data_IF_297143006363
#
_entry.id   IF_297143006363
#
_cell.length_a   1.000
_cell.length_b   1.000
_cell.length_c   1.000
_cell.angle_alpha   90.00
_cell.angle_beta   90.00
_cell.angle_gamma   90.00
#
_symmetry.space_group_name_H-M   'P 1'
#
loop_
_entity.id
_entity.type
_entity.pdbx_description
1 polymer ?
#
# COMPACT_ATOMS: atom_id res chain seq x y z
N UNK A 1 -11.59 -17.32 8.23
CA UNK A 1 -11.49 -18.45 6.90
C UNK A 1 -9.91 -17.88 6.53
N UNK A 2 -9.31 -18.67 6.09
CA UNK A 2 -7.98 -18.95 5.49
C UNK A 2 -8.08 -17.81 4.04
N UNK A 3 -7.44 -16.97 4.12
CA UNK A 3 -7.33 -16.62 2.68
C UNK A 3 -6.19 -16.69 2.39
N UNK A 4 -5.82 -16.99 0.94
CA UNK A 4 -4.58 -17.30 0.14
C UNK A 4 -3.88 -16.24 0.29
N UNK A 5 -2.50 -17.08 1.23
CA UNK A 5 -1.32 -16.00 1.24
C UNK A 5 -0.91 -14.81 0.32
N UNK A 6 -0.81 -13.76 0.15
CA UNK A 6 -0.04 -13.36 -0.88
C UNK A 6 1.17 -13.90 -1.27
N UNK A 7 1.88 -13.34 -2.12
CA UNK A 7 3.76 -13.52 -2.58
C UNK A 7 3.93 -12.55 -3.04
N UNK A 8 4.45 -11.59 -2.11
CA UNK A 8 5.63 -10.61 -1.77
C UNK A 8 6.58 -10.83 -1.68
N UNK A 9 7.74 -9.77 -2.02
CA UNK A 9 9.37 -10.15 -1.44
C UNK A 9 10.01 -9.53 -2.15
N UNK A 10 11.00 -9.78 -2.06
CA UNK A 10 12.18 -8.30 -2.68
C UNK A 10 13.54 -9.04 -3.34
N UNK A 11 14.08 -9.38 -4.42
CA UNK A 11 15.36 -9.43 -4.70
C UNK A 11 16.40 -9.22 -4.13
N UNK A 12 17.43 -9.46 -3.30
CA UNK A 12 18.42 -9.72 -2.66
C UNK A 12 19.58 -10.28 -3.41
N UNK A 13 21.20 -9.26 -3.27
CA UNK A 13 22.50 -10.00 -3.81
C UNK A 13 23.21 -9.59 -2.40
N UNK A 14 23.50 -11.19 -2.31
CA UNK A 14 24.73 -10.82 -1.10
C UNK A 14 26.04 -11.15 -1.81
N UNK A 15 26.87 -10.54 -1.18
CA UNK A 15 28.33 -10.77 -1.51
C UNK A 15 29.33 -11.61 -0.73
N UNK A 16 29.65 -12.70 -1.07
CA UNK A 16 29.88 -14.21 -0.38
C UNK A 16 31.71 -13.50 -0.17
N UNK A 17 32.38 -14.17 0.98
CA UNK A 17 33.56 -13.83 1.13
C UNK A 17 34.90 -13.75 0.49
N UNK A 18 34.26 -14.57 -0.78
CA UNK A 18 35.16 -15.23 -1.84
C UNK A 18 35.24 -13.97 -2.89
N UNK A 19 33.80 -13.04 -2.99
CA UNK A 19 33.36 -12.20 -3.65
C UNK A 19 32.77 -12.42 -4.80
N UNK A 20 32.45 -13.66 -4.31
CA UNK A 20 30.79 -14.32 -5.73
C UNK A 20 29.54 -13.15 -4.61
N UNK A 21 28.75 -13.30 -5.83
CA UNK A 21 27.53 -12.15 -5.54
C UNK A 21 26.45 -13.49 -6.07
N UNK A 22 25.28 -14.15 -4.96
CA UNK A 22 24.28 -14.51 -4.98
C UNK A 22 23.07 -13.87 -4.91
N UNK A 23 22.30 -14.08 -5.93
CA UNK A 23 21.15 -13.78 -6.02
C UNK A 23 19.93 -14.26 -5.42
N UNK A 24 19.26 -13.80 -4.65
CA UNK A 24 17.81 -14.79 -4.57
C UNK A 24 16.75 -14.03 -4.12
N UNK A 25 15.54 -14.28 -4.22
CA UNK A 25 14.52 -13.72 -3.84
C UNK A 25 13.84 -14.12 -2.14
N UNK A 26 13.73 -12.85 -1.70
CA UNK A 26 13.50 -12.92 -0.22
C UNK A 26 11.89 -12.74 0.30
N UNK A 27 11.41 -13.56 0.27
CA UNK A 27 9.44 -13.77 0.63
C UNK A 27 9.17 -13.42 1.92
N UNK A 28 7.84 -12.25 2.32
CA UNK A 28 7.53 -11.87 3.15
C UNK A 28 6.96 -12.84 3.99
N UNK A 29 6.72 -13.42 4.64
CA UNK A 29 6.14 -14.59 5.40
C UNK A 29 5.09 -14.32 6.13
N UNK A 30 4.01 -13.82 5.03
CA UNK A 30 2.73 -13.82 5.80
C UNK A 30 2.03 -14.45 6.44
N UNK A 31 1.42 -14.26 7.68
CA UNK A 31 0.41 -15.20 8.32
C UNK A 31 -0.29 -15.79 7.74
N UNK A 32 -1.44 -16.91 8.08
CA UNK A 32 -2.44 -17.68 7.50
C UNK A 32 -3.61 -16.74 8.16
N UNK A 33 -3.84 -16.41 9.27
CA UNK A 33 -4.75 -15.84 9.48
C UNK A 33 -5.42 -14.45 9.04
N UNK A 34 -5.87 -13.38 8.68
CA UNK A 34 -6.59 -12.01 8.21
C UNK A 34 -6.12 -11.35 9.22
N UNK A 35 -6.64 -11.40 10.06
CA UNK A 35 -6.13 -10.67 11.22
C UNK A 35 -4.98 -10.28 11.82
N UNK A 36 -3.95 -11.59 11.48
CA UNK A 36 -2.60 -11.28 11.96
C UNK A 36 -1.87 -10.67 10.67
N UNK A 37 -2.23 -11.21 9.29
CA UNK A 37 -1.91 -10.03 8.23
C UNK A 37 -2.11 -8.49 8.56
N UNK A 38 -3.62 -8.31 8.14
CA UNK A 38 -4.03 -7.17 8.70
C UNK A 38 -2.85 -6.21 10.15
N UNK A 39 -3.24 -7.11 11.17
CA UNK A 39 -1.88 -6.28 12.23
C UNK A 39 -0.58 -5.76 11.77
N UNK A 40 -0.13 -6.92 11.15
CA UNK A 40 1.41 -6.79 10.70
C UNK A 40 1.31 -5.45 9.48
N UNK A 41 0.56 -5.53 8.84
CA UNK A 41 0.39 -4.01 7.80
C UNK A 41 -0.23 -2.76 8.73
N UNK A 42 -0.81 -3.07 9.39
CA UNK A 42 -0.27 -1.44 10.37
C UNK A 42 0.53 -1.12 11.23
N UNK A 43 0.88 -2.22 11.93
CA UNK A 43 2.17 -1.74 12.62
C UNK A 43 3.66 -1.47 11.90
N UNK A 44 3.70 -1.94 10.77
CA UNK A 44 4.65 -1.78 9.70
C UNK A 44 4.70 -0.55 9.27
N UNK A 45 3.10 -0.05 8.46
CA UNK A 45 2.64 1.36 7.75
C UNK A 45 3.25 2.31 9.25
N UNK A 46 3.01 2.08 10.18
CA UNK A 46 3.38 3.21 11.76
C UNK A 46 4.55 3.55 11.89
N UNK A 47 5.39 2.24 11.98
CA UNK A 47 6.90 1.98 12.01
C UNK A 47 7.74 2.88 10.85
N UNK A 48 6.94 2.76 9.54
CA UNK A 48 7.72 3.10 8.05
C UNK A 48 7.47 4.86 8.14
N UNK A 49 6.49 5.09 8.83
CA UNK A 49 5.91 6.50 9.02
C UNK A 49 6.77 7.47 9.68
N UNK A 50 6.97 6.69 11.10
CA UNK A 50 7.94 7.40 11.56
C UNK A 50 9.55 7.61 11.25
N UNK A 51 9.53 6.12 10.45
CA UNK A 51 10.80 6.64 9.97
C UNK A 51 11.16 7.42 9.10
N UNK A 52 10.44 7.94 8.09
CA UNK A 52 10.54 8.90 7.28
C UNK A 52 10.28 10.51 8.14
N UNK A 53 9.30 10.69 9.06
CA UNK A 53 8.78 11.94 9.65
C UNK A 53 10.25 11.78 11.05
N UNK A 54 10.81 11.05 11.18
CA UNK A 54 11.67 11.12 12.36
C UNK A 54 12.91 12.15 11.69
N UNK A 55 13.15 11.89 10.44
CA UNK A 55 14.12 13.07 10.06
C UNK A 55 14.18 14.44 10.31
N UNK A 56 12.63 14.90 10.21
CA UNK A 56 12.47 15.75 10.67
C UNK A 56 12.03 16.77 12.38
N UNK A 57 12.47 15.77 13.07
CA UNK A 57 12.16 15.47 14.27
C UNK A 57 10.88 15.51 15.39
N UNK A 58 9.90 15.19 13.95
CA UNK A 58 8.55 15.15 14.25
C UNK A 58 7.69 13.42 14.52
N UNK A 59 7.15 13.43 15.00
CA UNK A 59 6.04 11.87 15.11
C UNK A 59 5.16 11.84 14.14
N UNK A 60 4.76 10.50 13.57
CA UNK A 60 3.43 10.41 12.96
C UNK A 60 2.49 10.24 13.74
N UNK A 61 1.33 11.17 13.54
CA UNK A 61 -0.04 11.31 14.54
C UNK A 61 -0.78 10.10 14.64
N UNK A 62 -0.67 9.33 14.29
CA UNK A 62 -1.42 8.03 14.51
C UNK A 62 -0.62 7.26 14.98
N UNK A 63 -0.90 5.98 15.88
CA UNK A 63 -0.33 5.47 16.97
C UNK A 63 -1.24 4.15 18.15
N UNK A 64 -0.68 3.68 18.49
CA UNK A 64 -1.39 2.65 19.34
C UNK A 64 -2.52 1.71 18.80
N UNK A 65 -1.64 0.84 17.67
CA UNK A 65 -3.34 0.46 16.93
C UNK A 65 -3.54 -0.45 17.59
N UNK A 66 -5.03 -0.98 17.71
CA UNK A 66 -5.97 -1.95 18.41
C UNK A 66 -6.96 -2.61 17.29
N UNK A 67 -7.02 -3.47 16.88
CA UNK A 67 -7.60 -4.63 16.38
C UNK A 67 -8.95 -4.61 17.21
N UNK A 68 -10.17 -4.17 16.72
CA UNK A 68 -11.22 -4.35 16.76
C UNK A 68 -12.16 -5.67 16.45
N UNK A 69 -12.91 -6.18 17.34
CA UNK A 69 -14.06 -7.04 17.08
C UNK A 69 -14.72 -7.17 15.86
N UNK A 70 -14.68 -8.35 15.71
CA UNK A 70 -15.42 -8.37 13.92
C UNK A 70 -17.03 -7.76 14.24
N UNK A 71 -17.31 -6.84 12.93
CA UNK A 71 -18.65 -6.06 12.41
C UNK A 71 -18.43 -4.99 13.14
N UNK A 72 -16.98 -4.19 13.47
CA UNK A 72 -16.67 -2.71 13.65
C UNK A 72 -15.78 -2.33 12.54
N UNK A 73 -15.55 -1.13 12.51
CA UNK A 73 -14.06 -0.82 11.77
C UNK A 73 -13.09 -1.06 12.78
N UNK A 74 -11.94 -1.79 11.50
CA UNK A 74 -11.04 -3.16 11.76
C UNK A 74 -10.02 -2.63 12.63
N UNK A 75 -9.22 -1.44 13.20
CA UNK A 75 -8.70 -0.50 13.93
C UNK A 75 -9.34 0.74 15.10
N UNK A 76 -8.99 0.47 16.38
CA UNK A 76 -8.99 1.82 16.87
C UNK A 76 -7.04 2.52 17.06
N UNK A 77 -6.76 3.79 16.47
CA UNK A 77 -5.75 4.01 16.90
C UNK A 77 -5.77 5.58 17.92
N UNK A 78 -4.90 6.18 18.40
CA UNK A 78 -4.97 6.89 18.87
C UNK A 78 -4.62 8.17 17.75
N UNK A 79 -5.35 9.13 18.28
CA UNK A 79 -4.39 10.81 17.09
C UNK A 79 -4.26 11.91 18.34
N UNK A 80 -4.13 12.96 17.71
CA UNK A 80 -3.74 14.40 18.49
C UNK A 80 -5.04 14.45 18.77
N UNK A 81 -6.07 14.47 18.21
CA UNK A 81 -7.58 14.46 18.69
C UNK A 81 -8.61 14.01 19.75
N UNK A 82 -7.57 12.90 20.08
CA UNK A 82 -8.25 11.54 20.96
C UNK A 82 -8.17 9.89 20.01
N UNK A 83 -9.17 9.25 20.33
CA UNK A 83 -9.16 7.93 19.78
C UNK A 83 -9.64 8.22 18.78
N UNK A 84 -9.53 7.42 18.00
CA UNK A 84 -9.90 7.36 16.29
C UNK A 84 -10.05 6.32 15.56
N UNK A 85 -11.01 5.75 14.74
CA UNK A 85 -10.69 4.82 13.74
C UNK A 85 -10.10 4.47 12.83
N UNK A 86 -8.98 3.27 12.15
CA UNK A 86 -8.47 3.09 11.44
C UNK A 86 -9.13 2.09 10.17
N UNK A 87 -9.44 2.00 8.99
CA UNK A 87 -10.17 1.02 8.50
C UNK A 87 -9.14 0.65 7.66
N UNK A 88 -9.12 -0.86 6.66
CA UNK A 88 -8.21 -1.20 6.12
C UNK A 88 -8.90 -1.65 4.61
N UNK A 89 -8.42 -1.80 3.47
CA UNK A 89 -8.44 -2.24 2.19
C UNK A 89 -7.73 -2.77 0.99
N UNK A 90 -7.38 -3.87 1.34
CA UNK A 90 -6.54 -4.53 0.32
C UNK A 90 -6.41 -4.05 -0.70
N UNK A 91 -5.97 -4.22 -1.80
CA UNK A 91 -6.01 -3.67 -2.96
C UNK A 91 -5.33 -5.40 -3.82
N UNK A 92 -6.63 -5.91 -4.35
CA UNK A 92 -6.46 -7.03 -5.06
C UNK A 92 -7.11 -7.02 -5.54
N UNK A 93 -7.28 -6.30 -6.66
CA UNK A 93 -8.72 -6.07 -8.23
C UNK A 93 -8.50 -7.91 -8.95
N UNK A 94 -8.80 -9.17 -7.74
CA UNK A 94 -8.91 -10.53 -8.81
C UNK A 94 -10.12 -10.14 -9.57
N UNK A 95 -9.95 -10.85 -10.94
CA UNK A 95 -10.99 -11.52 -11.89
C UNK A 95 -10.12 -13.06 -12.13
N UNK A 96 -9.76 -13.85 -10.82
CA UNK A 96 -9.48 -15.07 -10.79
C UNK A 96 -8.21 -15.03 -9.95
N UNK A 97 -7.10 -16.33 -9.93
CA UNK A 97 -6.04 -16.53 -9.59
C UNK A 97 -4.54 -15.41 -9.13
N UNK A 98 -4.32 -15.57 -8.37
CA UNK A 98 -2.91 -14.96 -8.36
C UNK A 98 -2.03 -15.64 -9.85
N UNK A 99 -2.05 -16.14 -10.58
CA UNK A 99 -1.55 -16.65 -11.44
C UNK A 99 -1.76 -16.08 -12.81
N UNK A 100 -2.89 -15.52 -12.78
CA UNK A 100 -3.64 -14.85 -14.18
C UNK A 100 -3.27 -13.39 -13.80
N UNK A 101 -3.26 -13.33 -12.67
CA UNK A 101 -2.86 -11.10 -12.66
C UNK A 101 -1.98 -11.22 -13.73
N UNK A 102 -2.11 -9.66 -14.91
CA UNK A 102 -1.28 -9.26 -15.61
C UNK A 102 -0.28 -9.00 -15.13
N UNK A 103 0.73 -9.31 -16.25
CA UNK A 103 1.94 -8.59 -16.21
C UNK A 103 2.06 -7.26 -16.27
N UNK A 104 1.34 -6.85 -16.82
CA UNK A 104 1.11 -5.38 -17.42
C UNK A 104 -0.50 -4.54 -17.11
N UNK A 105 -0.83 -3.55 -16.87
CA UNK A 105 -1.97 -2.44 -16.58
C UNK A 105 -1.60 -1.25 -17.03
N UNK A 106 -3.05 -0.67 -17.19
CA UNK A 106 -3.23 0.66 -17.23
C UNK A 106 -3.36 1.08 -15.87
N UNK A 107 -2.32 2.11 -15.22
CA UNK A 107 -2.41 3.29 -14.15
C UNK A 107 -3.78 3.56 -14.05
N UNK A 108 -4.23 4.25 -15.01
CA UNK A 108 -5.60 4.65 -14.97
C UNK A 108 -7.01 4.35 -14.57
N UNK A 109 -7.02 2.85 -15.46
CA UNK A 109 -7.85 1.77 -15.29
C UNK A 109 -8.00 1.45 -13.66
N UNK A 110 -6.71 0.93 -13.10
CA UNK A 110 -6.66 0.29 -11.68
C UNK A 110 -6.59 1.16 -10.77
N UNK A 111 -6.28 2.80 -10.91
CA UNK A 111 -6.73 3.88 -10.35
C UNK A 111 -8.28 3.89 -9.95
N UNK A 112 -9.05 3.70 -11.23
CA UNK A 112 -10.35 4.04 -11.25
C UNK A 112 -11.07 2.97 -10.13
N UNK A 113 -10.64 1.77 -10.29
CA UNK A 113 -11.05 0.07 -9.62
C UNK A 113 -10.81 0.42 -8.03
N UNK A 114 -9.66 1.67 -7.83
CA UNK A 114 -9.05 1.58 -6.25
C UNK A 114 -10.15 2.50 -5.92
N UNK A 115 -10.31 3.66 -6.30
CA UNK A 115 -11.12 5.44 -6.59
C UNK A 115 -12.50 4.53 -6.17
N UNK A 116 -13.11 3.13 -6.96
CA UNK A 116 -14.69 2.95 -6.61
C UNK A 116 -14.45 2.03 -5.49
N UNK A 117 -13.77 1.33 -4.44
CA UNK A 117 -13.41 0.42 -3.63
C UNK A 117 -13.30 1.29 -2.63
N UNK A 118 -12.40 2.89 -2.43
CA UNK A 118 -12.47 4.12 -1.24
C UNK A 118 -13.69 4.27 -1.37
N UNK A 119 -14.59 4.60 -2.67
CA UNK A 119 -15.89 5.34 -2.16
C UNK A 119 -17.21 4.43 -2.07
N UNK A 120 -17.03 3.30 -2.32
CA UNK A 120 -17.83 1.97 -1.79
C UNK A 120 -17.55 2.18 -0.41
N UNK A 121 -16.58 2.23 0.17
CA UNK A 121 -15.97 1.63 1.77
C UNK A 121 -16.19 3.41 2.69
N UNK A 122 -16.32 4.39 2.03
CA UNK A 122 -16.71 5.62 2.18
C UNK A 122 -18.44 6.09 2.67
N UNK A 123 -19.18 4.68 1.55
CA UNK A 123 -20.47 4.95 1.35
C UNK A 123 -21.42 4.07 2.17
N UNK A 124 -20.48 3.04 3.03
CA UNK A 124 -21.04 2.27 3.94
C UNK A 124 -21.72 2.90 5.59
N UNK A 125 -20.63 3.84 5.74
CA UNK A 125 -20.57 5.01 6.73
C UNK A 125 -21.11 6.41 6.97
N UNK A 126 -21.74 5.96 7.93
CA UNK A 126 -22.89 7.61 8.61
C UNK A 126 -21.81 8.41 8.17
N UNK A 127 -22.06 10.11 8.01
CA UNK A 127 -21.24 11.38 8.11
C UNK A 127 -21.25 11.46 9.20
N UNK A 128 -21.35 11.24 10.31
CA UNK A 128 -21.30 11.78 11.49
C UNK A 128 -20.90 10.79 12.12
N UNK A 129 -19.78 10.25 12.62
CA UNK A 129 -19.23 9.06 13.08
C UNK A 129 -18.88 9.53 15.06
N UNK A 130 -18.71 10.91 15.25
CA UNK A 130 -18.14 11.00 16.42
C UNK A 130 -17.02 11.26 16.72
N UNK A 131 -15.89 11.18 15.98
CA UNK A 131 -14.86 10.58 15.77
C UNK A 131 -13.73 10.62 14.30
N UNK A 132 -12.57 10.96 14.05
CA UNK A 132 -11.93 10.75 12.91
C UNK A 132 -11.73 9.44 12.46
N UNK A 133 -11.99 8.93 10.82
CA UNK A 133 -12.30 7.93 10.59
C UNK A 133 -10.53 8.24 9.16
N UNK A 134 -9.75 6.93 9.66
CA UNK A 134 -8.79 7.12 8.50
C UNK A 134 -8.66 5.85 7.75
N UNK A 135 -8.47 5.63 6.32
CA UNK A 135 -8.41 4.72 5.46
C UNK A 135 -6.63 3.91 5.27
N UNK A 136 -6.37 3.02 5.68
CA UNK A 136 -4.85 2.21 4.73
C UNK A 136 -5.06 1.46 3.64
N UNK A 137 -4.92 1.77 2.37
CA UNK A 137 -4.61 0.97 1.31
C UNK A 137 -3.98 0.19 1.58
N UNK A 138 -3.89 -1.37 1.42
CA UNK A 138 -2.33 -2.38 1.63
C UNK A 138 -2.70 -3.33 0.48
N UNK A 139 -1.03 -4.04 -0.04
CA UNK A 139 -0.82 -4.99 -0.84
C UNK A 139 -0.13 -6.06 -0.13
N UNK A 140 -0.95 -7.35 -0.29
CA UNK A 140 -0.12 -8.39 -0.25
C UNK A 140 0.79 -9.13 -0.90
N UNK A 141 0.61 -8.73 -2.32
CA UNK A 141 1.13 -9.58 -3.54
C UNK A 141 1.82 -8.08 -4.38
N UNK A 142 2.73 -8.67 -4.92
CA UNK A 142 3.67 -7.45 -5.93
C UNK A 142 3.10 -7.25 -7.22
N UNK A 143 2.07 -8.32 -7.77
CA UNK A 143 0.99 -7.59 -8.58
C UNK A 143 0.43 -6.35 -8.64
N UNK A 144 -0.28 -6.43 -7.12
CA UNK A 144 -1.15 -5.30 -6.80
C UNK A 144 -0.07 -3.62 -6.44
N UNK A 145 1.44 -3.90 -6.61
CA UNK A 145 1.99 -2.38 -6.43
C UNK A 145 1.48 -1.31 -7.19
N UNK A 146 1.49 -0.13 -6.44
CA UNK A 146 0.94 1.52 -7.07
C UNK A 146 2.07 1.85 -7.81
N UNK A 147 1.95 1.98 -9.11
CA UNK A 147 2.62 2.93 -10.00
C UNK A 147 2.89 4.38 -9.50
N UNK A 148 3.95 5.18 -9.63
CA UNK A 148 3.42 6.46 -9.03
C UNK A 148 2.57 7.30 -10.06
N UNK A 149 1.97 6.84 -11.14
CA UNK A 149 1.17 7.11 -12.16
C UNK A 149 -0.34 7.04 -11.37
N UNK A 150 -0.42 5.25 -11.26
CA UNK A 150 -1.60 5.39 -10.16
C UNK A 150 -1.39 5.94 -9.18
N UNK A 151 -0.77 6.30 -8.07
CA UNK A 151 -0.66 7.04 -6.91
C UNK A 151 -1.01 8.98 -7.39
N UNK A 152 -0.59 9.24 -8.31
CA UNK A 152 -0.80 10.54 -9.17
C UNK A 152 -2.72 10.60 -9.25
N UNK A 153 -2.96 9.34 -10.38
CA UNK A 153 -4.30 9.41 -10.77
C UNK A 153 -5.18 9.94 -9.10
N UNK A 154 -5.07 8.56 -8.54
CA UNK A 154 -6.00 8.77 -7.32
C UNK A 154 -5.86 9.98 -6.32
N UNK A 155 -4.08 10.22 -6.00
CA UNK A 155 -4.29 11.98 -5.39
C UNK A 155 -5.24 13.43 -6.18
N UNK A 156 -5.31 13.11 -7.69
CA UNK A 156 -6.13 14.26 -8.53
C UNK A 156 -7.45 14.15 -8.10
N UNK A 157 -7.95 12.59 -8.15
CA UNK A 157 -9.65 12.03 -8.03
C UNK A 157 -10.20 12.65 -6.61
N UNK A 158 -8.93 11.77 -5.72
CA UNK A 158 -9.89 11.97 -3.90
C UNK A 158 -9.80 13.64 -3.81
N UNK A 159 -8.90 14.56 -4.19
CA UNK A 159 -9.08 16.32 -4.39
C UNK A 159 -10.68 16.71 -4.25
N UNK A 160 -11.14 16.24 -5.85
CA UNK A 160 -12.30 16.68 -6.20
C UNK A 160 -13.24 16.07 -5.87
N UNK A 161 -13.18 14.27 -5.19
CA UNK A 161 -14.17 13.88 -4.49
C UNK A 161 -14.12 13.62 -3.25
N UNK A 162 -14.93 14.04 -2.44
CA UNK A 162 -14.91 14.24 -0.85
C UNK A 162 -15.23 12.81 -0.24
N UNK A 163 -14.74 12.36 0.54
CA UNK A 163 -15.02 11.11 1.70
C UNK A 163 -15.19 11.27 2.81
N UNK A 164 -15.47 10.62 3.64
CA UNK A 164 -15.51 10.83 5.02
C UNK A 164 -14.35 10.32 5.84
N UNK A 165 -13.74 9.38 5.31
CA UNK A 165 -12.08 9.64 5.32
C UNK A 165 -11.31 11.04 5.82
N UNK A 166 -10.75 11.25 6.58
CA UNK A 166 -9.83 12.55 7.11
C UNK A 166 -8.47 12.13 6.54
N UNK A 167 -8.08 11.06 6.56
CA UNK A 167 -6.99 11.04 5.38
C UNK A 167 -6.82 9.68 5.05
N UNK A 168 -6.24 9.61 4.08
CA UNK A 168 -6.08 8.13 3.37
C UNK A 168 -4.66 7.90 2.90
N UNK A 169 -4.44 6.91 3.52
CA UNK A 169 -2.27 5.74 2.87
C UNK A 169 -2.85 5.01 2.06
N UNK A 170 -1.60 4.40 1.46
CA UNK A 170 -1.14 3.76 0.83
C UNK A 170 0.34 3.09 1.47
N UNK A 171 0.33 1.52 1.72
CA UNK A 171 1.59 1.13 2.14
C UNK A 171 1.58 0.04 1.62
N UNK A 172 3.05 -0.14 1.12
CA UNK A 172 3.81 -1.27 0.17
C UNK A 172 4.55 -1.82 1.05
N UNK A 173 4.82 -3.25 1.58
CA UNK A 173 5.64 -3.99 2.07
C UNK A 173 6.86 -3.59 0.97
N UNK A 174 8.29 -3.24 1.37
CA UNK A 174 9.46 -3.44 0.80
C UNK A 174 10.15 -4.60 1.20
N UNK A 175 10.12 -4.98 2.59
CA UNK A 175 10.63 -6.18 2.86
C UNK A 175 9.81 -7.13 4.48
N UNK A 176 10.37 -7.33 5.46
CA UNK A 176 10.05 -8.40 6.38
C UNK A 176 9.50 -6.72 7.42
N UNK A 177 10.49 -5.67 7.69
CA UNK A 177 10.53 -4.84 8.60
C UNK A 177 9.86 -3.45 8.26
N UNK A 178 10.13 -3.27 6.80
CA UNK A 178 9.67 -1.61 6.72
C UNK A 178 8.79 -1.69 5.03
N UNK A 179 8.40 -1.04 4.38
CA UNK A 179 7.63 -0.38 3.52
C UNK A 179 7.75 1.08 3.00
N UNK A 180 6.87 0.92 1.80
CA UNK A 180 6.92 2.55 1.24
C UNK A 180 5.43 3.06 1.65
N UNK A 181 5.28 3.91 2.86
CA UNK A 181 3.54 4.60 3.22
C UNK A 181 3.83 5.76 1.98
N UNK A 182 2.85 5.94 1.48
CA UNK A 182 2.28 6.92 0.88
C UNK A 182 1.27 7.63 1.48
N UNK A 183 1.05 9.21 0.91
CA UNK A 183 -0.21 9.74 1.60
C UNK A 183 -1.07 9.88 0.30
N UNK A 184 -2.09 9.43 -0.29
CA UNK A 184 -3.16 10.00 -1.44
C UNK A 184 -4.21 10.67 -1.00
N UNK A 185 -4.63 11.35 0.40
CA UNK A 185 -5.59 12.49 0.80
C UNK A 185 -5.12 12.77 2.43
N UNK A 186 -5.38 14.16 2.62
CA UNK A 186 -5.29 14.96 1.71
C UNK A 186 -3.65 15.30 1.03
N UNK A 187 -3.45 16.12 0.40
CA UNK A 187 -1.62 16.07 0.02
C UNK A 187 -1.92 17.23 -0.50
N UNK A 188 -0.88 17.92 -0.32
CA UNK A 188 -0.53 19.67 -1.01
C UNK A 188 -1.12 19.74 -2.30
N UNK A 189 -1.39 20.97 -2.86
CA UNK A 189 -1.64 20.73 -4.38
C UNK A 189 -0.84 21.05 -5.36
N UNK A 190 0.85 21.61 -4.77
CA UNK A 190 1.71 21.03 -5.27
C UNK A 190 2.28 20.00 -5.35
N UNK A 191 1.85 18.25 -4.71
CA UNK A 191 2.28 17.22 -4.80
C UNK A 191 0.99 16.68 -6.05
N UNK A 192 0.34 17.64 -6.50
CA UNK A 192 -0.39 16.96 -7.33
C UNK A 192 0.10 18.04 -9.00
N UNK A 193 0.26 19.20 -8.77
CA UNK A 193 1.01 19.93 -9.77
C UNK A 193 -0.25 20.29 -11.12
N UNK A 194 0.20 20.09 -12.50
CA UNK A 194 -0.68 20.47 -13.64
C UNK A 194 -0.74 19.06 -13.67
N UNK A 195 -0.97 17.64 -13.07
CA UNK A 195 -1.10 16.30 -13.94
C UNK A 195 -2.63 16.48 -13.86
N UNK A 196 -2.77 15.89 -14.84
CA UNK A 196 -4.13 15.58 -15.88
C UNK A 196 -3.94 14.00 -16.05
N UNK A 197 -4.85 13.25 -15.18
CA UNK A 197 -4.97 12.11 -15.26
C UNK A 197 -5.94 10.88 -16.50
N UNK A 198 -6.35 12.22 -17.56
CA UNK A 198 -6.92 12.05 -18.88
C UNK A 198 -5.78 11.32 -19.82
N UNK A 199 -4.22 12.47 -19.81
CA UNK A 199 -2.94 12.30 -20.21
C UNK A 199 -2.30 11.20 -20.56
N UNK A 200 -3.04 10.37 -19.41
CA UNK A 200 -2.33 9.16 -19.01
C UNK A 200 -2.79 8.04 -19.32
N UNK A 201 -3.83 8.32 -19.79
CA UNK A 201 -5.19 7.15 -19.71
C UNK A 201 -4.47 5.59 -20.52
N UNK A 202 -3.91 5.72 -21.40
CA UNK A 202 -3.30 4.76 -22.10
C UNK A 202 -1.64 4.42 -21.33
N UNK A 203 -0.98 4.86 -21.03
CA UNK A 203 0.23 4.68 -20.08
C UNK A 203 0.02 2.82 -20.18
N UNK A 204 1.16 2.47 -20.04
CA UNK A 204 0.89 1.05 -19.01
C UNK A 204 2.27 1.14 -18.73
N UNK A 205 1.90 -0.04 -17.26
CA UNK A 205 2.82 -0.36 -16.20
C UNK A 205 3.19 -1.74 -16.64
N UNK A 206 4.08 -2.37 -15.99
CA UNK A 206 4.87 -3.25 -16.22
C UNK A 206 5.08 -3.53 -14.88
N UNK A 207 4.85 -4.55 -14.59
CA UNK A 207 5.31 -5.63 -12.47
C UNK A 207 6.03 -6.54 -13.47
N UNK A 208 7.39 -6.08 -13.08
CA UNK A 208 8.66 -7.38 -13.03
C UNK A 208 7.99 -8.18 -12.11
N UNK A 209 8.34 -9.76 -12.69
CA UNK A 209 8.71 -10.53 -11.47
C UNK A 209 10.12 -10.69 -10.60
N UNK A 210 10.25 -10.11 -9.26
CA UNK A 210 11.52 -9.89 -8.67
C UNK A 210 11.93 -11.79 -8.24
N UNK A 211 10.84 -12.96 -8.40
CA UNK A 211 11.25 -14.00 -8.10
C UNK A 211 12.18 -14.56 -9.72
N UNK A 212 11.59 -14.23 -10.44
CA UNK A 212 12.20 -14.03 -11.77
C UNK A 212 13.51 -13.47 -12.23
N UNK A 213 14.38 -12.68 -11.14
CA UNK A 213 15.42 -11.89 -11.38
C UNK A 213 16.97 -13.04 -11.34
N UNK A 214 17.63 -12.55 -12.07
CA UNK A 214 19.12 -13.73 -12.05
C UNK A 214 20.00 -12.00 -12.06
N UNK A 215 21.57 -12.48 -11.30
CA UNK A 215 22.41 -11.50 -11.66
C UNK A 215 23.11 -11.88 -12.66
N UNK A 216 23.41 -10.83 -13.92
CA UNK A 216 24.37 -10.82 -14.51
C UNK A 216 25.46 -10.54 -14.54
N UNK A 217 26.52 -11.80 -14.73
CA UNK A 217 28.38 -11.57 -14.60
C UNK A 217 28.93 -11.41 -16.20
N UNK A 218 28.69 -10.17 -16.33
CA UNK A 218 29.63 -9.99 -17.52
C UNK A 218 31.29 -9.58 -16.88
N UNK A 219 31.76 -11.26 -17.30
CA UNK A 219 33.19 -11.48 -17.21
C UNK A 219 33.24 -10.15 -18.83
N UNK A 220 34.19 -9.49 -18.30
CA UNK A 220 34.61 -8.44 -19.13
C UNK A 220 36.16 -9.08 -19.42
N UNK A 221 36.31 -10.38 -20.45
CA UNK A 221 37.27 -10.92 -20.81
C UNK A 221 38.76 -9.85 -21.34
#
# INVERSE_FOLDING_TARGET
>A
MAKPAGKSGFFQARVGADGEIVGYFERIPFAKEKAEIETYMVERFIVSMNKGISKTGDRFFLDNPRLNPEDDFDFTVSSPNGPAYLELMEIAPLAGSHEKAPSAYKPYDFGKVILSGIRDKSNRYPTNLGRDLFLLLYVTHWFFMLSDVAVACLRHWLRSQPTIFRAIFTYELLDANEGVPRWLYPVPPELIGPFDPEQVRENVCLHLDPQGFQIAHERKS
#
